data_IF_750125010185
#
_entry.id   IF_750125010185
#
_cell.length_a   1.000
_cell.length_b   1.000
_cell.length_c   1.000
_cell.angle_alpha   90.00
_cell.angle_beta   90.00
_cell.angle_gamma   90.00
#
_symmetry.space_group_name_H-M   'P 1'
#
loop_
_entity.id
_entity.type
_entity.pdbx_description
1 polymer ?
#
# COMPACT_ATOMS: atom_id res chain seq x y z
N UNK A 1 -25.33 12.63 9.21
CA UNK A 1 -25.88 12.07 9.29
C UNK A 1 -24.94 11.21 8.95
N UNK A 2 -25.22 11.00 8.05
CA UNK A 2 -24.28 9.81 7.17
C UNK A 2 -23.06 10.49 7.45
N UNK A 3 -22.56 11.25 8.07
CA UNK A 3 -21.38 11.81 8.41
C UNK A 3 -20.85 11.07 9.59
N UNK A 4 -22.24 10.54 10.04
CA UNK A 4 -21.39 9.63 11.93
C UNK A 4 -21.31 8.26 10.97
N UNK A 5 -20.26 7.92 11.39
CA UNK A 5 -19.86 6.77 11.29
C UNK A 5 -18.76 6.49 9.72
N UNK A 6 -18.95 7.52 9.43
CA UNK A 6 -17.72 7.67 7.82
C UNK A 6 -16.25 7.59 8.52
N UNK A 7 -15.78 6.81 7.99
CA UNK A 7 -14.25 6.00 8.42
C UNK A 7 -13.60 7.33 7.62
N UNK A 8 -12.85 8.38 8.35
CA UNK A 8 -11.68 9.15 7.09
C UNK A 8 -10.86 8.12 6.45
N UNK A 9 -10.65 7.15 5.98
CA UNK A 9 -9.57 5.92 5.55
C UNK A 9 -10.51 6.11 4.12
N UNK A 10 -11.78 6.18 4.31
CA UNK A 10 -12.54 5.76 3.27
C UNK A 10 -12.48 7.51 2.18
N UNK A 11 -11.88 8.15 2.74
CA UNK A 11 -12.00 9.41 1.88
C UNK A 11 -10.64 9.66 1.22
N UNK A 12 -9.46 8.67 1.30
CA UNK A 12 -8.39 8.89 0.45
C UNK A 12 -8.54 8.97 -1.02
N UNK A 13 -8.05 9.92 -1.80
CA UNK A 13 -8.28 10.22 -3.40
C UNK A 13 -6.82 9.82 -4.09
N UNK A 14 -5.75 10.46 -3.41
CA UNK A 14 -4.58 10.72 -3.95
C UNK A 14 -3.32 10.57 -2.85
N UNK A 15 -2.27 10.35 -3.66
CA UNK A 15 -0.85 9.67 -3.31
C UNK A 15 -0.38 11.08 -3.85
N UNK A 16 0.86 11.66 -2.79
CA UNK A 16 1.94 12.29 -2.97
C UNK A 16 2.61 11.63 -3.99
N UNK A 17 3.16 12.71 -5.04
CA UNK A 17 4.24 12.43 -6.01
C UNK A 17 5.96 12.06 -5.23
N UNK A 18 6.13 12.58 -4.53
CA UNK A 18 7.25 12.25 -3.49
C UNK A 18 7.10 10.60 -3.00
N UNK A 19 6.01 10.62 -2.74
CA UNK A 19 5.42 9.18 -1.58
C UNK A 19 5.55 8.05 -2.84
N UNK A 20 4.85 8.21 -3.61
CA UNK A 20 5.43 7.54 -4.96
C UNK A 20 6.19 7.05 -5.37
N UNK A 21 7.45 7.98 -5.52
CA UNK A 21 8.74 7.86 -6.34
C UNK A 21 9.69 7.10 -4.58
N UNK A 22 8.71 7.35 -3.57
CA UNK A 22 9.89 6.78 -2.11
C UNK A 22 9.55 5.26 -2.50
N UNK A 23 8.54 4.87 -2.66
CA UNK A 23 7.63 3.23 -3.28
C UNK A 23 8.25 2.84 -4.61
N UNK A 24 8.49 3.24 -5.47
CA UNK A 24 9.36 2.90 -6.26
C UNK A 24 10.60 2.97 -6.57
N UNK A 25 11.15 3.98 -5.99
CA UNK A 25 12.77 3.44 -5.79
C UNK A 25 12.95 2.50 -4.79
N UNK A 26 12.41 1.94 -3.22
CA UNK A 26 12.42 1.31 -2.36
C UNK A 26 12.27 -0.24 -3.17
N UNK A 27 11.13 -0.21 -4.12
CA UNK A 27 10.82 -1.25 -4.66
C UNK A 27 12.14 -1.94 -5.65
N UNK A 28 12.63 -1.17 -6.15
CA UNK A 28 13.68 -1.05 -6.95
C UNK A 28 15.49 -2.00 -6.09
N UNK A 29 15.38 -1.05 -5.07
CA UNK A 29 16.40 -1.46 -3.93
C UNK A 29 16.15 -2.74 -3.44
N UNK A 30 14.76 -3.26 -3.14
CA UNK A 30 15.07 -4.65 -2.76
C UNK A 30 14.55 -5.47 -4.05
N UNK A 31 14.90 -5.01 -4.82
CA UNK A 31 14.52 -6.37 -6.43
C UNK A 31 15.91 -7.52 -6.10
N UNK A 32 15.45 -8.74 -6.32
CA UNK A 32 14.42 -9.25 -6.56
C UNK A 32 13.71 -10.02 -5.39
N UNK A 33 13.91 -9.69 -4.67
CA UNK A 33 13.24 -9.63 -3.03
C UNK A 33 12.00 -8.47 -3.07
N UNK A 34 10.98 -9.02 -2.36
CA UNK A 34 9.87 -7.72 -2.74
C UNK A 34 9.82 -6.87 -0.93
N UNK A 35 9.38 -5.73 -1.72
CA UNK A 35 9.37 -4.49 -0.64
C UNK A 35 7.91 -4.48 0.19
N UNK A 36 8.08 -4.29 1.05
CA UNK A 36 6.50 -3.79 1.95
C UNK A 36 6.33 -2.25 2.68
N UNK A 37 5.68 -2.01 2.70
CA UNK A 37 5.39 -0.71 3.67
C UNK A 37 4.02 -0.51 4.06
N UNK A 38 3.55 0.28 5.45
CA UNK A 38 2.27 0.42 5.55
C UNK A 38 2.22 1.92 4.68
N UNK A 39 0.79 2.44 4.19
CA UNK A 39 0.59 3.76 4.20
C UNK A 39 -0.27 4.33 5.08
N UNK A 40 0.02 5.48 5.35
CA UNK A 40 -0.25 6.87 5.89
C UNK A 40 -1.13 7.95 5.34
N UNK A 41 -2.18 8.02 5.85
CA UNK A 41 -2.57 9.50 4.88
C UNK A 41 -2.98 10.69 5.77
N UNK A 42 -3.47 11.92 4.81
CA UNK A 42 -3.69 12.87 5.98
C UNK A 42 -4.44 13.60 4.91
N UNK A 43 -5.52 14.29 5.37
CA UNK A 43 -6.85 14.85 4.66
C UNK A 43 -6.86 13.93 3.06
N UNK A 44 -7.02 13.17 3.31
CA UNK A 44 -7.17 12.22 2.04
C UNK A 44 -6.45 12.18 1.03
N UNK A 45 -4.91 12.22 1.79
CA UNK A 45 -3.69 11.99 0.39
C UNK A 45 -2.55 11.39 1.50
N UNK A 46 -2.21 10.35 0.50
CA UNK A 46 -1.37 9.08 0.87
C UNK A 46 -0.03 10.27 0.78
N UNK A 47 0.57 10.39 2.10
CA UNK A 47 1.70 11.11 1.97
C UNK A 47 2.84 10.01 2.80
N UNK A 48 3.40 8.87 3.42
CA UNK A 48 3.54 8.62 4.52
C UNK A 48 4.08 7.56 4.17
N UNK A 49 5.08 6.54 4.26
CA UNK A 49 5.34 4.97 4.31
C UNK A 49 5.73 5.22 5.67
N UNK A 50 5.12 3.69 6.50
CA UNK A 50 5.99 3.33 7.29
C UNK A 50 6.48 1.90 7.10
N UNK A 51 8.10 2.04 7.17
CA UNK A 51 8.40 0.55 7.27
C UNK A 51 8.43 -0.26 8.37
N UNK A 52 8.13 -1.50 8.02
CA UNK A 52 8.09 -2.64 8.94
C UNK A 52 9.36 -2.95 9.34
N UNK A 53 9.87 -3.70 10.45
CA UNK A 53 11.22 -4.20 10.63
C UNK A 53 10.63 -5.92 10.21
N UNK A 54 11.97 -6.53 8.98
CA UNK A 54 11.96 -7.63 8.85
C UNK A 54 10.91 -7.67 7.46
N UNK A 55 10.79 -6.41 6.68
CA UNK A 55 9.88 -6.30 5.53
C UNK A 55 10.60 -6.49 4.26
N UNK A 56 12.19 -6.87 4.50
CA UNK A 56 12.82 -7.33 3.26
C UNK A 56 12.82 -8.61 3.12
N UNK A 57 12.42 -9.19 3.86
CA UNK A 57 12.06 -10.97 3.51
C UNK A 57 11.06 -11.48 3.29
N UNK A 58 9.68 -11.05 2.89
CA UNK A 58 8.26 -10.98 2.24
C UNK A 58 7.74 -11.13 3.05
N UNK A 59 6.14 -11.43 2.08
CA UNK A 59 5.12 -11.08 2.65
C UNK A 59 4.31 -11.78 4.61
N UNK A 60 5.10 -12.80 4.63
CA UNK A 60 5.01 -13.50 5.77
C UNK A 60 5.68 -12.53 6.99
N UNK A 61 6.57 -11.85 6.87
CA UNK A 61 7.26 -11.13 8.09
C UNK A 61 6.54 -9.85 8.13
N UNK A 62 5.82 -8.89 6.71
CA UNK A 62 5.09 -8.26 7.13
C UNK A 62 3.79 -8.64 7.97
N UNK A 63 3.08 -9.24 7.66
CA UNK A 63 1.68 -9.64 8.05
C UNK A 63 1.75 -10.34 9.38
N UNK A 64 2.86 -10.72 10.12
CA UNK A 64 3.09 -10.75 11.22
C UNK A 64 3.40 -9.28 12.17
N UNK A 65 4.18 -8.66 11.51
CA UNK A 65 4.63 -7.54 12.10
C UNK A 65 3.20 -6.95 12.37
N UNK A 66 2.41 -6.67 11.15
CA UNK A 66 1.30 -5.65 11.41
C UNK A 66 0.04 -6.43 12.29
N UNK A 67 0.03 -7.47 12.63
CA UNK A 67 -0.57 -8.23 13.59
C UNK A 67 -0.04 -7.74 15.41
N UNK A 68 1.24 -7.17 15.23
CA UNK A 68 1.52 -6.74 16.48
C UNK A 68 1.77 -5.06 16.71
N UNK A 69 1.30 -4.25 15.62
CA UNK A 69 0.80 -2.92 15.60
C UNK A 69 -0.25 -2.52 16.62
N UNK A 70 -0.19 -1.67 17.56
CA UNK A 70 -1.42 -1.16 17.95
C UNK A 70 -2.17 -0.07 16.52
N UNK A 71 -3.80 -0.18 16.85
CA UNK A 71 -4.88 0.17 15.90
C UNK A 71 -4.20 2.25 15.91
N UNK A 72 -4.62 2.40 14.45
CA UNK A 72 -3.69 3.74 14.14
C UNK A 72 -4.62 4.02 12.50
N UNK A 73 -5.60 4.70 12.70
CA UNK A 73 -6.23 4.91 12.02
C UNK A 73 -6.03 6.28 10.88
N UNK A 74 -4.75 6.95 11.07
CA UNK A 74 -3.61 7.04 9.76
C UNK A 74 -3.62 6.31 9.06
N UNK A 75 -3.54 4.80 9.52
CA UNK A 75 -2.75 3.69 8.42
C UNK A 75 -4.04 3.49 7.73
N UNK A 76 -3.68 3.34 6.04
CA UNK A 76 -5.12 3.38 5.44
C UNK A 76 -4.64 2.31 4.40
N UNK A 77 -3.97 1.81 4.48
CA UNK A 77 -3.29 0.39 4.00
C UNK A 77 -1.88 -0.07 3.79
N UNK A 78 -1.89 -0.66 2.54
CA UNK A 78 -0.35 -1.36 2.40
C UNK A 78 0.29 -0.98 1.11
N UNK A 79 1.64 -1.51 0.90
CA UNK A 79 2.19 -1.31 -0.28
C UNK A 79 3.17 -2.37 -0.52
N UNK A 80 2.99 -3.19 -1.92
CA UNK A 80 4.26 -4.36 -1.61
C UNK A 80 4.67 -4.20 -3.15
N UNK A 81 5.74 -4.84 -3.38
CA UNK A 81 6.10 -5.15 -4.92
C UNK A 81 6.15 -6.39 -4.73
N UNK A 82 5.61 -6.66 -6.82
CA UNK A 82 6.24 -8.00 -7.12
C UNK A 82 7.49 -8.15 -7.97
N UNK A 83 8.73 -8.75 -8.05
CA UNK A 83 9.68 -8.99 -8.61
C UNK A 83 9.06 -9.30 -10.20
N UNK A 84 7.64 -9.68 -10.47
CA UNK A 84 7.63 -9.60 -12.17
C UNK A 84 6.87 -9.12 -12.69
N UNK A 85 6.21 -9.15 -13.97
CA UNK A 85 5.99 -7.59 -14.38
C UNK A 85 4.41 -7.00 -14.54
N UNK A 86 4.01 -8.83 -13.58
CA UNK A 86 2.46 -8.48 -12.86
C UNK A 86 2.21 -7.64 -11.70
N UNK A 87 1.14 -6.92 -11.45
CA UNK A 87 1.04 -6.42 -10.37
C UNK A 87 -0.58 -6.91 -10.01
N UNK A 88 -1.28 -7.82 -10.70
CA UNK A 88 -2.30 -8.61 -10.15
C UNK A 88 -2.00 -8.90 -8.71
N UNK A 89 -3.28 -8.82 -8.29
CA UNK A 89 -3.64 -9.61 -6.51
C UNK A 89 -3.60 -10.46 -6.81
N UNK A 90 -2.83 -11.20 -6.15
CA UNK A 90 -3.52 -13.33 -5.17
C UNK A 90 -4.11 -12.97 -4.62
N UNK A 91 -5.12 -14.29 -4.29
CA UNK A 91 -5.51 -14.83 -3.47
C UNK A 91 -5.44 -13.98 -1.87
N UNK A 92 -3.60 -14.35 -1.70
CA UNK A 92 -3.39 -13.97 -0.47
C UNK A 92 -3.15 -12.72 -0.46
N UNK A 93 -2.77 -12.35 -1.21
CA UNK A 93 -3.23 -10.32 -1.25
C UNK A 93 -4.06 -10.08 -1.08
N UNK A 94 -5.23 -10.54 -1.55
CA UNK A 94 -6.69 -10.06 -1.09
C UNK A 94 -7.00 -10.77 0.24
N UNK A 95 -6.87 -11.17 0.34
CA UNK A 95 -7.00 -12.02 1.94
C UNK A 95 -6.15 -10.81 2.89
N UNK A 96 -5.12 -10.43 3.00
CA UNK A 96 -4.61 -9.66 3.57
C UNK A 96 -4.96 -8.25 3.34
N UNK A 97 -5.28 -7.97 2.27
CA UNK A 97 -6.22 -6.18 1.74
C UNK A 97 -7.15 -5.65 2.94
N UNK A 98 -8.45 -7.45 3.11
CA UNK A 98 -9.54 -7.14 3.52
C UNK A 98 -9.13 -6.67 5.15
N UNK A 99 -8.17 -7.70 5.59
CA UNK A 99 -7.63 -7.50 7.05
C UNK A 99 -7.19 -6.30 7.03
N UNK A 100 -6.17 -5.36 6.03
CA UNK A 100 -5.55 -3.98 6.56
C UNK A 100 -5.62 -2.68 5.91
N UNK A 101 -6.54 -2.57 6.04
CA UNK A 101 -6.97 -1.08 5.11
C UNK A 101 -8.00 -0.99 4.35
N UNK A 102 -7.97 0.43 3.21
CA UNK A 102 -8.52 0.42 2.49
C UNK A 102 -8.05 0.55 1.12
N UNK A 103 -6.96 1.02 1.13
CA UNK A 103 -6.06 0.58 -0.08
C UNK A 103 -4.92 -0.02 -0.26
N UNK A 104 -4.79 -0.34 -1.18
CA UNK A 104 -3.11 -1.22 -1.23
C UNK A 104 -2.89 -1.05 -2.66
N UNK A 105 -1.30 -0.66 -2.69
CA UNK A 105 -1.00 -0.54 -3.61
C UNK A 105 0.12 -1.63 -4.24
N UNK A 106 -0.13 -2.04 -5.13
CA UNK A 106 1.07 -3.11 -6.14
C UNK A 106 1.70 -2.66 -6.81
N UNK A 107 2.90 -3.13 -6.77
CA UNK A 107 4.21 -2.52 -7.98
C UNK A 107 4.91 -3.36 -8.49
N UNK A 108 5.39 -3.76 -9.53
CA UNK A 108 5.78 -4.17 -10.45
C UNK A 108 6.90 -4.13 -10.96
N UNK A 109 7.59 -5.34 -11.83
CA UNK A 109 8.71 -4.97 -11.95
C UNK A 109 8.46 -4.56 -13.35
N UNK A 110 9.59 -3.26 -13.82
CA UNK A 110 10.97 -2.83 -13.47
C UNK A 110 10.60 -1.63 -12.86
N UNK A 111 9.61 -1.28 -12.14
CA UNK A 111 9.45 -0.15 -10.92
C UNK A 111 8.88 1.12 -12.02
N UNK A 112 8.61 1.59 -12.77
CA UNK A 112 8.55 2.83 -14.02
C UNK A 112 7.33 3.26 -13.22
N UNK A 113 7.44 4.53 -13.33
CA UNK A 113 6.36 5.83 -13.43
C UNK A 113 4.67 4.73 -13.64
N UNK A 114 4.72 4.24 -14.25
CA UNK A 114 3.22 3.38 -15.03
C UNK A 114 3.29 2.36 -14.30
N UNK A 115 4.91 1.75 -13.41
CA UNK A 115 4.35 -0.17 -13.33
C UNK A 115 3.79 -0.28 -11.72
N UNK A 116 2.54 0.79 -11.26
CA UNK A 116 2.34 0.14 -10.22
C UNK A 116 0.67 0.31 -10.41
N UNK A 117 -0.21 -0.06 -9.08
CA UNK A 117 -1.71 -0.07 -8.91
C UNK A 117 -2.09 0.01 -7.89
N UNK A 118 -3.24 0.86 -7.73
CA UNK A 118 -4.04 0.77 -6.31
C UNK A 118 -5.32 -0.47 -6.18
N UNK A 119 -5.79 -0.82 -5.52
CA UNK A 119 -6.79 -1.77 -4.89
C UNK A 119 -7.34 -1.62 -3.83
N UNK A 120 -8.82 -1.61 -3.55
CA UNK A 120 -9.52 -1.63 -2.82
C UNK A 120 -9.77 -2.43 -1.75
N UNK A 121 -9.93 -3.14 -0.62
CA UNK A 121 -10.21 -4.22 0.68
C UNK A 121 -10.86 -5.16 -0.24
N UNK A 122 -11.14 -5.13 -1.42
CA UNK A 122 -11.47 -6.36 -2.21
C UNK A 122 -10.81 -6.82 -3.53
N UNK A 123 -9.76 -6.24 -3.46
CA UNK A 123 -9.14 -6.29 -4.64
C UNK A 123 -9.46 -5.97 -5.97
N UNK A 124 -10.52 -4.88 -5.92
CA UNK A 124 -11.10 -4.55 -7.23
C UNK A 124 -10.15 -2.89 -7.11
N UNK A 125 -10.01 -2.95 -8.45
CA UNK A 125 -8.65 -1.31 -9.09
C UNK A 125 -9.31 -0.56 -8.60
N UNK A 126 -8.92 0.78 -8.14
CA UNK A 126 -9.15 2.11 -8.28
C UNK A 126 -8.68 3.08 -8.74
N UNK A 127 -8.73 4.07 -8.93
CA UNK A 127 -8.08 5.68 -9.13
C UNK A 127 -7.47 6.11 -8.23
N UNK A 128 -6.18 6.35 -8.18
CA UNK A 128 -5.64 7.30 -7.39
C UNK A 128 -5.04 8.52 -8.00
N UNK A 129 -4.90 9.66 -8.05
CA UNK A 129 -4.41 10.49 -8.52
C UNK A 129 -2.72 11.23 -7.71
N UNK A 130 -2.24 11.50 -8.73
CA UNK A 130 -1.02 11.79 -8.38
C UNK A 130 -0.89 13.32 -7.75
N UNK A 131 -0.37 13.84 -6.81
CA UNK A 131 -0.85 15.33 -5.92
C UNK A 131 1.00 15.71 -5.47
N UNK A 132 0.93 16.77 -5.76
CA UNK A 132 2.98 17.76 -5.39
C UNK A 132 2.72 17.46 -3.75
#
# INVERSE_FOLDING_TARGET
MGILGKDPRDQVRSIRRKTLDMILEASKSSHPNEFGALLRAKEGVINELILLPGTISGKRSAIFYLHMLPIDFSIIGTVHSHPSPSFHPSGADISFFERFGRIHIVVRHPYTENDWAAYNLRGERIDLEITD
#
